data_IF_330138799905
#
_entry.id   IF_330138799905
#
_cell.length_a   1.000
_cell.length_b   1.000
_cell.length_c   1.000
_cell.angle_alpha   90.00
_cell.angle_beta   90.00
_cell.angle_gamma   90.00
#
_symmetry.space_group_name_H-M   'P 1'
#
loop_
_entity.id
_entity.type
_entity.pdbx_description
1 polymer ?
#
# COMPACT_ATOMS: atom_id res chain seq x y z
N UNK A 1 6.52 -5.23 -2.05
CA UNK A 1 7.29 -5.14 -2.69
C UNK A 1 7.59 -3.96 -3.50
N UNK A 2 8.03 -3.81 -4.06
CA UNK A 2 8.20 -2.41 -4.86
C UNK A 2 6.88 -2.19 -5.45
N UNK A 3 6.61 -0.18 -4.97
CA UNK A 3 5.42 0.21 -5.26
C UNK A 3 4.37 -0.46 -4.37
N UNK A 4 4.43 -0.86 -3.45
CA UNK A 4 3.12 -1.64 -2.61
C UNK A 4 3.46 -0.68 -1.28
N UNK A 5 2.28 -0.23 -1.11
CA UNK A 5 1.50 0.41 0.09
C UNK A 5 1.46 -0.32 1.50
N UNK A 6 2.35 -0.01 2.53
CA UNK A 6 1.71 -0.44 3.81
C UNK A 6 0.84 0.88 4.75
N UNK A 7 -0.12 0.36 5.14
CA UNK A 7 -1.04 0.59 6.13
C UNK A 7 -0.11 1.37 7.36
N UNK A 8 -0.80 2.02 7.84
CA UNK A 8 0.36 2.69 9.19
C UNK A 8 0.01 1.73 10.29
N UNK A 9 0.64 1.89 11.25
CA UNK A 9 0.74 0.62 12.45
C UNK A 9 0.58 -1.03 11.88
N UNK A 10 1.21 -1.23 10.81
CA UNK A 10 1.54 -2.75 10.45
C UNK A 10 2.52 -2.91 10.59
N UNK A 11 2.70 -4.47 10.81
CA UNK A 11 3.79 -5.54 11.45
C UNK A 11 3.80 -5.98 10.39
N UNK A 12 5.03 -6.08 9.77
CA UNK A 12 5.34 -6.78 8.22
C UNK A 12 6.49 -7.92 9.14
N UNK A 13 5.70 -9.67 8.75
CA UNK A 13 6.55 -10.43 9.46
C UNK A 13 6.93 -11.30 8.10
N UNK A 14 6.35 -11.24 6.82
CA UNK A 14 6.84 -11.97 5.60
C UNK A 14 6.95 -10.79 4.57
N UNK A 15 7.64 -11.77 3.02
CA UNK A 15 7.46 -10.52 2.11
C UNK A 15 6.13 -10.54 1.59
N UNK A 16 6.24 -9.37 1.14
CA UNK A 16 4.80 -8.66 0.44
C UNK A 16 4.44 -8.14 -0.74
N UNK A 17 4.37 -8.58 -1.82
CA UNK A 17 4.46 -8.80 -3.58
C UNK A 17 4.28 -7.40 -3.75
N UNK A 18 4.57 -6.74 -4.85
CA UNK A 18 5.20 -5.57 -6.05
C UNK A 18 3.40 -5.42 -6.04
N UNK A 19 2.88 -3.68 -5.79
CA UNK A 19 2.15 -3.28 -6.21
C UNK A 19 1.17 -3.47 -5.57
N UNK A 20 0.91 -3.51 -4.37
CA UNK A 20 -0.49 -4.21 -3.13
C UNK A 20 -0.55 -3.19 -2.35
N UNK A 21 -1.89 -2.85 -1.61
CA UNK A 21 -1.70 -2.99 -0.48
C UNK A 21 -2.20 -3.90 0.81
N UNK A 22 -1.43 -3.94 1.92
CA UNK A 22 -1.16 -4.72 3.36
C UNK A 22 -1.35 -3.92 4.08
N UNK A 23 -1.75 -4.74 4.85
CA UNK A 23 -2.07 -3.78 6.80
C UNK A 23 -2.11 -4.71 7.35
N UNK A 24 -2.30 -4.52 8.66
CA UNK A 24 -2.50 -4.83 9.92
C UNK A 24 -1.21 -5.64 10.56
N UNK A 25 -1.48 -6.32 11.98
CA UNK A 25 -0.62 -6.98 12.88
C UNK A 25 -1.12 -8.80 13.28
N UNK A 26 -0.56 -9.72 12.40
CA UNK A 26 0.03 -9.82 11.11
C UNK A 26 0.23 -9.21 10.11
N UNK A 27 0.92 -8.24 9.58
CA UNK A 27 0.40 -7.48 8.31
C UNK A 27 -0.17 -8.35 6.99
N UNK A 28 -1.69 -8.31 6.62
CA UNK A 28 -2.04 -9.00 5.69
C UNK A 28 -2.40 -8.21 4.12
N UNK A 29 -1.86 -9.27 2.58
CA UNK A 29 -2.40 -8.41 1.35
C UNK A 29 -3.81 -8.32 1.45
N UNK A 30 -3.91 -7.01 0.95
CA UNK A 30 -5.88 -7.10 1.09
C UNK A 30 -6.02 -6.68 -0.31
N UNK A 31 -5.50 -6.10 -0.78
CA UNK A 31 -6.13 -5.68 -2.49
C UNK A 31 -4.71 -5.33 -3.44
N UNK A 32 -4.85 -5.84 -4.73
CA UNK A 32 -4.18 -4.98 -5.93
C UNK A 32 -4.07 -3.27 -5.62
N UNK A 33 -3.32 -2.73 -5.69
CA UNK A 33 -3.06 -0.81 -6.54
C UNK A 33 -3.45 -0.71 -7.79
N UNK A 34 -4.76 0.29 -7.84
CA UNK A 34 -5.14 0.38 -8.68
C UNK A 34 -4.79 2.03 -8.92
N UNK A 35 -5.35 3.02 -10.17
CA UNK A 35 -5.57 4.05 -10.30
C UNK A 35 -6.07 5.13 -9.86
N UNK A 36 -7.22 4.10 -8.62
CA UNK A 36 -8.03 5.22 -8.02
C UNK A 36 -6.67 5.64 -6.59
N UNK A 37 -5.99 4.84 -6.15
CA UNK A 37 -4.97 4.73 -5.08
C UNK A 37 -4.03 5.49 -5.24
N UNK A 38 -3.84 6.53 -6.71
CA UNK A 38 -2.35 7.33 -6.86
C UNK A 38 -3.11 8.45 -6.88
N UNK A 39 -2.40 9.55 -6.51
CA UNK A 39 -2.48 10.82 -6.50
C UNK A 39 -1.63 11.91 -7.01
N UNK A 40 -1.65 12.51 -7.96
CA UNK A 40 -0.07 12.89 -8.63
C UNK A 40 -0.01 14.57 -7.31
N UNK A 41 1.13 15.23 -7.82
CA UNK A 41 0.74 16.46 -7.02
C UNK A 41 -0.08 17.19 -7.07
N UNK A 42 -0.39 17.47 -8.51
CA UNK A 42 -1.50 18.34 -8.92
C UNK A 42 -2.60 18.12 -8.90
N UNK A 43 -3.26 16.62 -7.94
CA UNK A 43 -4.43 16.28 -7.32
C UNK A 43 -4.52 17.15 -6.06
N UNK A 44 -3.51 17.38 -5.41
CA UNK A 44 -3.32 18.01 -3.78
C UNK A 44 -2.78 19.12 -3.36
N UNK A 45 -2.76 20.04 -4.53
CA UNK A 45 -2.48 21.33 -4.61
C UNK A 45 -3.47 22.31 -4.70
N UNK A 46 -3.88 23.06 -3.87
CA UNK A 46 -4.52 23.79 -3.36
C UNK A 46 -4.46 24.75 -4.06
#
# INVERSE_FOLDING_TARGET
>A
GAGSVIGAGSVVTRDIPAGVIAAGVPCKVIRPITEKDKFKPEDILF
#
